data_IF_486536822518
#
_entry.id   IF_486536822518
#
_cell.length_a   1.000
_cell.length_b   1.000
_cell.length_c   1.000
_cell.angle_alpha   90.00
_cell.angle_beta   90.00
_cell.angle_gamma   90.00
#
_symmetry.space_group_name_H-M   'P 1'
#
loop_
_entity.id
_entity.type
_entity.pdbx_description
1 polymer ?
#
# COMPACT_ATOMS: atom_id res chain seq x y z
N UNK A 1 8.67 -38.31 -0.18
CA UNK A 1 7.48 -38.13 -0.65
C UNK A 1 7.31 -37.64 -1.90
N UNK A 2 6.07 -38.15 -2.39
CA UNK A 2 5.48 -38.37 -3.77
C UNK A 2 5.09 -36.63 -4.29
N UNK A 3 5.76 -36.26 -5.57
CA UNK A 3 5.76 -34.42 -5.99
C UNK A 3 3.81 -34.66 -5.84
N UNK A 4 3.03 -35.13 -6.22
CA UNK A 4 1.28 -35.23 -6.04
C UNK A 4 1.13 -35.09 -4.34
N UNK A 5 1.66 -35.41 -3.20
CA UNK A 5 1.52 -35.46 -2.20
C UNK A 5 2.17 -34.56 -1.81
N UNK A 6 3.21 -33.87 -1.94
CA UNK A 6 3.82 -32.83 -1.20
C UNK A 6 2.73 -31.39 -1.64
N UNK A 7 2.34 -31.79 -3.29
CA UNK A 7 1.56 -30.04 -3.85
C UNK A 7 -0.01 -30.54 -3.13
N UNK A 8 -0.57 -31.58 -2.45
CA UNK A 8 -1.59 -31.53 -2.12
C UNK A 8 -1.32 -31.06 -0.61
N UNK A 9 -0.15 -31.33 0.02
CA UNK A 9 0.05 -31.11 1.72
C UNK A 9 0.34 -29.68 1.01
N UNK A 10 0.56 -28.75 0.65
CA UNK A 10 1.06 -27.62 0.57
C UNK A 10 0.12 -26.59 0.24
N UNK A 11 -0.94 -27.27 -0.88
CA UNK A 11 -2.42 -26.61 -1.27
C UNK A 11 -3.11 -26.64 0.38
N UNK A 12 -2.93 -27.57 0.63
CA UNK A 12 -3.97 -27.99 2.24
C UNK A 12 -3.93 -26.77 3.27
N UNK A 13 -2.38 -27.00 3.55
CA UNK A 13 -1.81 -25.68 4.56
C UNK A 13 -2.24 -24.08 3.81
N UNK A 14 -2.50 -24.12 2.14
CA UNK A 14 -2.56 -22.78 2.06
C UNK A 14 -3.94 -22.18 2.27
N UNK A 15 -4.80 -23.44 2.38
CA UNK A 15 -6.33 -23.21 2.16
C UNK A 15 -6.36 -22.75 3.74
N UNK A 16 -6.05 -23.63 4.56
CA UNK A 16 -6.00 -23.79 6.40
C UNK A 16 -5.51 -21.90 6.88
N UNK A 17 -4.54 -21.97 6.08
CA UNK A 17 -4.15 -20.49 6.07
C UNK A 17 -4.98 -19.17 5.51
N UNK A 18 -5.41 -19.35 4.40
CA UNK A 18 -6.61 -18.04 4.28
C UNK A 18 -7.65 -18.68 4.64
N UNK A 19 -8.25 -19.24 4.93
CA UNK A 19 -9.61 -19.72 5.98
C UNK A 19 -9.25 -18.97 7.72
N UNK A 20 -7.90 -19.18 7.85
CA UNK A 20 -7.27 -18.66 9.54
C UNK A 20 -7.57 -16.96 9.45
N UNK A 21 -7.32 -16.38 8.14
CA UNK A 21 -6.75 -14.84 8.19
C UNK A 21 -8.09 -14.57 7.56
N UNK A 22 -9.24 -15.03 7.03
CA UNK A 22 -9.97 -14.35 6.41
C UNK A 22 -11.28 -14.59 7.85
N UNK A 23 -11.06 -15.49 8.71
CA UNK A 23 -11.99 -15.40 10.16
C UNK A 23 -11.36 -14.46 10.65
N UNK A 24 -9.95 -14.37 10.70
CA UNK A 24 -9.56 -13.03 12.17
C UNK A 24 -10.03 -11.87 11.14
N UNK A 25 -9.66 -11.55 10.19
CA UNK A 25 -10.65 -10.70 9.30
C UNK A 25 -11.55 -10.03 9.64
N UNK A 26 -12.72 -11.28 9.07
CA UNK A 26 -14.18 -11.43 9.84
C UNK A 26 -14.57 -10.70 11.40
N UNK A 27 -13.90 -11.18 12.02
CA UNK A 27 -14.07 -10.66 13.20
C UNK A 27 -13.21 -9.69 14.24
N UNK A 28 -12.78 -8.80 13.43
CA UNK A 28 -12.14 -7.52 13.62
C UNK A 28 -12.39 -6.01 13.51
N UNK A 29 -12.50 -5.41 13.85
CA UNK A 29 -12.70 -3.90 13.54
C UNK A 29 -12.42 -3.97 12.40
N UNK A 30 -13.37 -3.38 11.12
CA UNK A 30 -12.96 -2.72 10.00
C UNK A 30 -12.40 -1.24 10.09
N UNK A 31 -11.02 -1.09 10.44
CA UNK A 31 -10.64 0.33 10.56
C UNK A 31 -9.42 -0.02 9.81
N UNK A 32 -8.88 1.72 9.90
CA UNK A 32 -7.40 1.96 8.99
C UNK A 32 -6.26 0.97 9.54
N UNK A 33 -6.17 0.40 11.13
CA UNK A 33 -5.43 -0.05 11.57
C UNK A 33 -5.53 -1.42 11.43
N UNK A 34 -6.63 -2.12 11.08
CA UNK A 34 -6.46 -3.36 10.78
C UNK A 34 -6.24 -4.02 9.05
N UNK A 35 -6.88 -2.38 8.30
CA UNK A 35 -6.48 -2.39 6.78
C UNK A 35 -4.51 -2.38 7.11
N UNK A 36 -4.32 -1.86 7.03
CA UNK A 36 -2.77 -1.83 7.15
C UNK A 36 -2.32 -2.61 8.14
N UNK A 37 -2.34 -3.79 8.72
CA UNK A 37 -1.80 -4.32 9.59
C UNK A 37 -0.98 -5.46 8.48
N UNK A 38 0.32 -5.72 8.35
CA UNK A 38 1.22 -6.44 7.40
C UNK A 38 0.59 -8.03 7.85
N UNK A 39 0.43 -8.35 8.95
CA UNK A 39 0.27 -9.63 9.26
C UNK A 39 -1.16 -9.83 8.49
N UNK A 40 -2.47 -9.10 8.46
CA UNK A 40 -3.66 -9.72 7.84
C UNK A 40 -3.62 -9.66 6.40
N UNK A 41 -2.27 -9.03 5.41
CA UNK A 41 -2.48 -8.59 4.15
C UNK A 41 -1.52 -10.01 3.38
N UNK A 42 -1.01 -11.18 4.36
CA UNK A 42 -0.28 -12.24 3.45
C UNK A 42 0.85 -12.16 2.86
N UNK A 43 1.88 -11.16 2.87
CA UNK A 43 2.51 -10.98 2.07
C UNK A 43 3.92 -11.77 3.02
N UNK A 44 4.34 -12.32 1.98
CA UNK A 44 5.53 -12.89 3.38
C UNK A 44 7.42 -12.16 3.22
N UNK A 45 6.91 -11.13 2.01
CA UNK A 45 8.04 -10.51 2.92
C UNK A 45 7.88 -9.07 3.19
N UNK A 46 6.88 -8.96 3.99
CA UNK A 46 6.20 -7.81 4.94
C UNK A 46 5.53 -8.41 6.25
N UNK A 47 5.38 -9.79 6.50
CA UNK A 47 4.84 -10.41 7.58
C UNK A 47 5.71 -11.87 7.74
N UNK A 48 6.23 -12.48 8.82
CA UNK A 48 6.46 -13.25 9.62
C UNK A 48 5.41 -14.42 9.51
N UNK A 49 4.14 -14.32 9.39
CA UNK A 49 3.05 -15.30 9.73
C UNK A 49 3.04 -16.06 8.17
N UNK A 50 2.98 -15.70 7.14
CA UNK A 50 3.22 -17.08 6.59
C UNK A 50 4.36 -17.92 6.46
N UNK A 51 5.53 -17.38 6.96
CA UNK A 51 6.71 -18.49 7.59
C UNK A 51 6.47 -19.87 8.17
N UNK A 52 6.14 -18.29 9.35
CA UNK A 52 5.68 -19.45 10.83
C UNK A 52 4.21 -20.43 10.79
N UNK A 53 3.44 -20.47 9.78
CA UNK A 53 2.39 -20.99 9.72
C UNK A 53 2.47 -22.51 8.63
N UNK A 54 3.43 -21.88 7.84
CA UNK A 54 3.44 -22.82 7.17
C UNK A 54 4.83 -24.37 7.66
N UNK A 55 5.78 -23.60 8.20
CA UNK A 55 6.90 -24.49 9.53
C UNK A 55 5.82 -24.37 11.02
N UNK A 56 5.00 -24.45 11.24
CA UNK A 56 4.30 -24.53 12.29
C UNK A 56 5.17 -24.45 13.17
N UNK A 57 5.68 -23.07 13.53
CA UNK A 57 6.50 -22.72 14.27
C UNK A 57 5.67 -21.44 15.27
N UNK A 58 5.24 -21.92 16.87
CA UNK A 58 4.69 -20.87 17.52
C UNK A 58 5.60 -19.99 17.86
N UNK A 59 7.00 -19.72 18.03
CA UNK A 59 8.04 -18.98 18.32
C UNK A 59 8.03 -19.61 19.95
N UNK A 60 9.38 -19.04 20.25
CA UNK A 60 10.03 -19.80 21.72
C UNK A 60 10.00 -18.54 22.79
N UNK A 61 10.12 -17.28 22.19
CA UNK A 61 10.45 -16.27 22.76
C UNK A 61 9.31 -15.24 23.30
N UNK A 62 9.25 -15.02 24.76
CA UNK A 62 7.69 -14.63 25.39
C UNK A 62 7.80 -13.34 24.90
N UNK A 63 5.89 -13.17 23.91
CA UNK A 63 5.65 -12.27 23.80
C UNK A 63 5.69 -10.88 23.72
N UNK A 64 5.48 -10.35 25.37
CA UNK A 64 5.52 -9.37 26.26
C UNK A 64 7.10 -8.25 25.70
N UNK A 65 8.31 -9.91 25.40
CA UNK A 65 10.00 -9.32 25.29
C UNK A 65 9.82 -8.87 23.88
N UNK A 66 9.09 -9.45 23.02
CA UNK A 66 8.85 -9.19 20.89
C UNK A 66 8.13 -8.09 21.14
N UNK A 67 6.75 -7.43 21.66
CA UNK A 67 6.26 -6.52 21.66
C UNK A 67 7.42 -5.59 22.04
N UNK A 68 7.70 -5.44 23.30
CA UNK A 68 8.84 -4.37 23.68
C UNK A 68 10.03 -3.97 22.76
N UNK A 69 10.59 -4.89 22.45
CA UNK A 69 11.33 -4.83 21.68
C UNK A 69 11.11 -3.92 20.16
N UNK A 70 9.80 -4.65 19.21
CA UNK A 70 9.41 -4.10 17.85
C UNK A 70 9.06 -2.92 18.17
N UNK A 71 8.55 -2.51 18.99
CA UNK A 71 7.54 -1.09 19.88
C UNK A 71 8.58 -0.80 19.84
N UNK A 72 10.40 -0.37 20.52
CA UNK A 72 11.04 0.59 20.33
C UNK A 72 11.62 0.88 19.01
N UNK A 73 11.96 0.31 18.22
CA UNK A 73 12.47 -0.42 16.71
C UNK A 73 11.11 0.52 16.12
N UNK A 74 9.52 0.17 16.02
CA UNK A 74 8.66 0.82 15.54
C UNK A 74 8.54 2.46 15.75
N UNK A 75 8.95 3.15 16.89
CA UNK A 75 8.81 4.32 17.31
C UNK A 75 10.06 5.31 16.82
N UNK A 76 11.09 4.49 16.64
CA UNK A 76 12.43 4.96 15.67
C UNK A 76 12.40 5.15 14.52
N UNK A 77 12.08 4.18 13.84
CA UNK A 77 12.10 3.95 12.37
C UNK A 77 10.75 5.23 12.20
N UNK A 78 10.02 4.92 12.44
CA UNK A 78 8.64 6.06 12.32
C UNK A 78 8.39 7.55 12.26
N UNK A 79 8.93 7.35 13.68
CA UNK A 79 9.62 9.32 14.13
C UNK A 79 10.76 10.02 12.65
N UNK A 80 11.65 9.05 12.38
CA UNK A 80 12.88 9.31 11.29
C UNK A 80 11.81 9.49 10.25
N UNK A 81 10.81 8.47 9.93
CA UNK A 81 10.05 8.96 8.40
C UNK A 81 9.18 9.79 8.45
N UNK A 82 8.47 10.44 9.74
CA UNK A 82 7.64 11.41 9.91
C UNK A 82 8.32 12.58 9.54
N UNK A 83 9.67 12.49 9.86
CA UNK A 83 10.34 14.08 9.93
C UNK A 83 11.02 14.45 8.64
N UNK A 84 11.29 13.01 8.23
CA UNK A 84 11.22 12.97 6.53
C UNK A 84 10.56 13.39 5.44
N UNK A 85 9.62 12.93 5.88
CA UNK A 85 7.89 13.30 5.10
C UNK A 85 7.73 14.34 5.59
N UNK A 86 7.73 15.51 7.02
CA UNK A 86 7.75 17.06 6.82
C UNK A 86 9.22 17.50 6.16
N UNK A 87 9.77 16.81 6.15
CA UNK A 87 11.32 17.90 5.24
C UNK A 87 10.65 17.18 3.94
N UNK A 88 10.69 16.03 3.02
CA UNK A 88 10.21 16.43 1.97
C UNK A 88 8.61 17.35 1.67
N UNK A 89 8.02 17.84 2.44
CA UNK A 89 6.69 18.60 2.15
C UNK A 89 7.09 19.63 2.34
N UNK A 90 8.45 20.25 3.09
CA UNK A 90 8.76 22.09 3.07
C UNK A 90 9.62 21.69 1.74
N UNK A 91 10.36 20.95 1.32
CA UNK A 91 11.43 21.19 0.30
C UNK A 91 10.22 21.37 -1.09
N UNK A 92 9.45 20.77 -1.36
CA UNK A 92 7.84 20.43 -2.71
C UNK A 92 7.57 21.87 -2.24
N UNK A 93 6.76 22.71 -1.23
CA UNK A 93 6.91 24.07 -1.47
C UNK A 93 7.74 25.03 -1.16
N UNK A 94 8.99 24.80 -1.73
CA UNK A 94 9.88 25.78 -2.00
C UNK A 94 10.61 25.67 -3.10
N UNK A 95 10.73 24.48 -3.86
CA UNK A 95 11.20 24.43 -4.70
C UNK A 95 9.92 23.84 -6.46
N UNK A 96 9.19 22.81 -5.92
CA UNK A 96 8.23 22.78 -7.00
C UNK A 96 7.02 23.72 -7.50
N UNK A 97 6.95 24.15 -8.54
CA UNK A 97 6.01 25.13 -8.94
C UNK A 97 5.46 24.87 -9.77
N UNK A 98 4.25 24.45 -8.74
CA UNK A 98 2.68 24.29 -9.17
C UNK A 98 2.31 24.99 -10.25
N UNK A 99 1.94 24.44 -11.84
CA UNK A 99 1.18 24.81 -12.72
C UNK A 99 -0.99 24.79 -12.53
N UNK A 100 -1.45 25.87 -13.25
CA UNK A 100 -2.98 25.84 -13.34
C UNK A 100 -3.22 25.14 -13.82
N UNK A 101 -4.04 24.10 -13.41
CA UNK A 101 -4.96 23.06 -13.68
C UNK A 101 -6.13 23.39 -14.13
N UNK A 102 -6.59 22.31 -15.39
CA UNK A 102 -7.90 22.32 -15.85
C UNK A 102 -8.46 21.25 -14.77
N UNK A 103 -10.13 20.95 -14.74
CA UNK A 103 -10.52 20.07 -14.63
C UNK A 103 -9.84 18.65 -14.31
N UNK A 104 -9.44 18.45 -13.18
CA UNK A 104 -8.62 16.91 -13.08
C UNK A 104 -9.88 15.50 -13.09
N UNK A 105 -10.17 14.74 -14.53
CA UNK A 105 -11.18 14.18 -14.01
C UNK A 105 -9.95 12.62 -13.95
N UNK A 106 -9.10 12.00 -14.36
CA UNK A 106 -8.69 11.04 -14.39
C UNK A 106 -7.22 10.85 -13.77
N UNK A 107 -6.64 10.78 -12.83
CA UNK A 107 -5.62 10.58 -12.42
C UNK A 107 -5.02 8.71 -12.62
N UNK A 108 -3.88 9.18 -12.98
CA UNK A 108 -2.59 8.15 -13.21
C UNK A 108 -1.91 8.05 -12.16
N UNK A 109 -2.11 7.31 -10.89
CA UNK A 109 -1.12 7.01 -10.08
C UNK A 109 0.39 6.27 -10.04
N UNK A 110 1.72 6.32 -10.03
CA UNK A 110 2.52 6.39 -10.27
C UNK A 110 3.51 6.54 -9.12
N UNK A 111 4.51 5.96 -9.36
CA UNK A 111 5.87 6.04 -8.74
C UNK A 111 7.43 6.42 -9.53
N UNK A 112 8.13 7.45 -9.13
CA UNK A 112 9.14 7.69 -9.78
C UNK A 112 10.66 7.19 -8.86
N UNK A 113 11.72 6.53 -9.65
CA UNK A 113 12.27 6.24 -9.41
C UNK A 113 13.64 7.85 -9.48
N UNK A 114 14.88 7.18 -8.99
CA UNK A 114 15.66 8.34 -9.37
C UNK A 114 15.97 8.79 -10.92
N UNK A 115 16.32 7.36 -11.41
CA UNK A 115 16.55 7.92 -13.02
C UNK A 115 15.40 7.44 -14.00
N UNK A 116 14.11 7.72 -13.29
CA UNK A 116 12.79 8.04 -14.49
C UNK A 116 12.22 9.62 -14.70
N UNK A 117 13.65 10.50 -14.30
CA UNK A 117 13.65 11.70 -14.99
C UNK A 117 15.01 11.96 -15.73
N UNK A 118 14.49 12.15 -16.57
CA UNK A 118 16.57 12.43 -17.26
C UNK A 118 16.84 13.65 -17.53
N UNK A 119 17.64 14.32 -17.63
CA UNK A 119 18.03 15.89 -17.67
C UNK A 119 17.52 17.01 -18.10
N UNK A 120 16.75 16.75 -19.50
CA UNK A 120 15.48 17.38 -19.92
C UNK A 120 14.58 17.33 -18.87
N UNK A 121 14.07 16.52 -17.97
CA UNK A 121 13.32 16.83 -16.99
C UNK A 121 12.05 16.20 -17.33
N UNK A 122 11.79 15.45 -18.39
CA UNK A 122 10.85 14.68 -18.49
C UNK A 122 11.31 13.28 -17.90
N UNK A 123 9.77 12.64 -17.79
CA UNK A 123 9.25 11.85 -16.85
C UNK A 123 9.54 10.69 -17.28
N UNK A 124 10.25 9.52 -17.52
CA UNK A 124 9.89 8.43 -18.17
C UNK A 124 9.37 6.94 -17.46
N UNK A 125 8.01 6.82 -17.89
CA UNK A 125 7.64 5.49 -16.91
C UNK A 125 7.99 4.62 -17.39
N UNK A 126 8.15 3.39 -16.54
CA UNK A 126 8.67 1.85 -16.88
C UNK A 126 7.70 1.10 -16.52
N UNK A 127 6.58 1.22 -15.88
CA UNK A 127 5.21 0.32 -15.91
C UNK A 127 4.28 0.50 -15.95
N UNK A 128 3.55 1.79 -16.56
CA UNK A 128 2.32 2.17 -16.93
C UNK A 128 2.48 2.51 -18.69
N UNK A 129 3.82 1.87 -19.29
CA UNK A 129 4.38 2.36 -20.84
C UNK A 129 2.88 2.22 -21.77
N UNK A 130 2.75 2.97 -22.43
CA UNK A 130 1.41 3.20 -23.42
C UNK A 130 0.11 3.56 -22.85
N UNK A 131 0.35 4.25 -21.56
CA UNK A 131 -1.51 4.28 -21.28
C UNK A 131 -1.34 5.71 -21.77
N UNK A 132 -0.29 6.55 -21.35
CA UNK A 132 0.20 8.00 -21.51
C UNK A 132 -0.44 8.13 -23.09
N UNK A 133 0.31 7.50 -24.30
CA UNK A 133 0.03 7.28 -25.73
C UNK A 133 -1.16 7.51 -25.89
N UNK A 134 -2.05 6.15 -25.31
CA UNK A 134 -3.33 5.92 -25.34
C UNK A 134 -4.23 7.32 -25.13
N UNK A 135 -4.35 8.01 -23.92
CA UNK A 135 -4.47 8.62 -23.63
C UNK A 135 -4.63 10.52 -24.19
N UNK A 136 -3.30 10.41 -25.07
CA UNK A 136 -3.22 11.76 -25.83
C UNK A 136 -3.44 11.36 -27.30
N UNK A 137 -3.61 10.19 -27.86
CA UNK A 137 -4.27 9.67 -28.84
C UNK A 137 -5.87 10.24 -28.58
N UNK A 138 -6.19 9.61 -27.61
CA UNK A 138 -7.88 10.26 -27.40
C UNK A 138 -8.49 11.68 -26.84
N UNK A 139 -7.23 12.39 -26.53
CA UNK A 139 -7.42 13.74 -26.34
C UNK A 139 -8.01 13.95 -24.80
N UNK A 140 -7.51 12.87 -24.05
CA UNK A 140 -8.05 12.60 -22.91
C UNK A 140 -7.29 13.59 -21.74
N UNK A 141 -7.88 13.93 -21.10
CA UNK A 141 -6.92 14.65 -19.54
C UNK A 141 -6.87 14.07 -18.79
N UNK A 142 -5.71 13.79 -18.36
CA UNK A 142 -5.30 13.59 -17.43
C UNK A 142 -4.39 14.06 -16.07
N UNK A 143 -4.03 13.79 -14.97
CA UNK A 143 -2.84 13.76 -14.45
C UNK A 143 -2.30 12.59 -13.80
N UNK A 144 -0.88 12.87 -13.19
CA UNK A 144 0.03 11.90 -12.87
C UNK A 144 0.21 12.08 -11.24
N UNK A 145 0.09 11.29 -10.66
CA UNK A 145 -0.41 11.49 -8.71
C UNK A 145 0.97 10.89 -8.90
N UNK A 146 2.33 11.62 -9.04
CA UNK A 146 3.86 10.86 -8.64
C UNK A 146 4.50 11.17 -7.73
N UNK A 147 4.72 9.44 -6.88
CA UNK A 147 5.73 9.21 -6.12
C UNK A 147 6.58 9.16 -6.33
N UNK A 148 7.74 10.06 -5.47
CA UNK A 148 8.67 9.85 -5.24
C UNK A 148 9.17 8.48 -4.16
N UNK A 149 9.77 7.77 -5.10
CA UNK A 149 10.46 6.67 -3.93
C UNK A 149 11.72 6.57 -4.00
N UNK A 150 12.52 5.53 -2.98
CA UNK A 150 14.26 5.41 -2.91
C UNK A 150 14.86 6.47 -2.50
N UNK A 151 14.55 7.97 -3.13
CA UNK A 151 15.15 8.81 -3.23
C UNK A 151 14.24 10.02 -2.65
N UNK A 152 13.12 9.77 -1.86
CA UNK A 152 12.18 10.79 -0.98
C UNK A 152 12.90 10.95 0.48
N UNK A 153 13.94 10.67 1.16
CA UNK A 153 14.57 10.98 2.41
C UNK A 153 15.56 11.64 1.94
N UNK A 154 16.39 11.67 0.70
CA UNK A 154 17.26 12.78 0.21
C UNK A 154 16.93 13.99 0.25
N UNK A 155 17.42 15.38 0.99
CA UNK A 155 16.78 16.47 0.51
C UNK A 155 17.69 17.28 -0.64
N UNK A 156 18.32 16.51 -1.19
CA UNK A 156 19.50 17.32 -2.13
C UNK A 156 18.53 16.25 -3.24
N UNK A 157 18.43 15.44 -3.24
CA UNK A 157 17.52 14.63 -4.54
C UNK A 157 16.31 15.35 -4.84
N UNK A 158 15.96 15.09 -3.67
CA UNK A 158 14.01 15.75 -3.89
C UNK A 158 14.45 17.07 -4.25
N UNK A 159 15.36 18.06 -3.51
CA UNK A 159 15.68 19.99 -4.35
C UNK A 159 15.45 19.32 -6.18
N UNK A 160 15.74 18.49 -6.24
CA UNK A 160 16.83 18.74 -7.88
C UNK A 160 15.61 18.30 -8.56
N UNK A 161 15.10 16.81 -8.18
CA UNK A 161 14.38 15.89 -8.98
C UNK A 161 12.78 17.26 -8.83
N UNK A 162 12.27 18.08 -8.50
CA UNK A 162 11.17 19.13 -8.21
C UNK A 162 11.71 20.18 -9.09
N UNK A 163 13.09 20.55 -9.29
CA UNK A 163 13.01 21.63 -10.04
C UNK A 163 13.27 20.94 -11.64
N UNK A 164 13.76 19.60 -12.02
CA UNK A 164 13.78 19.28 -12.94
C UNK A 164 12.10 18.90 -13.54
N UNK A 165 11.55 18.23 -12.52
CA UNK A 165 10.33 17.78 -12.93
C UNK A 165 9.07 18.81 -13.90
N UNK A 166 9.26 19.77 -12.70
CA UNK A 166 8.77 21.51 -13.04
C UNK A 166 8.90 22.06 -14.77
N UNK A 167 10.21 21.07 -15.63
CA UNK A 167 10.17 21.24 -16.84
C UNK A 167 9.26 20.27 -17.85
N UNK A 168 8.56 19.17 -17.68
CA UNK A 168 7.67 18.09 -18.21
C UNK A 168 6.41 19.10 -18.29
N UNK A 169 5.73 18.84 -19.42
CA UNK A 169 4.79 19.61 -19.93
C UNK A 169 3.48 19.47 -19.37
N UNK A 170 3.53 17.71 -19.01
CA UNK A 170 2.36 16.85 -18.07
C UNK A 170 1.90 17.99 -17.02
N UNK A 171 0.55 17.22 -16.93
CA UNK A 171 0.42 17.57 -15.40
C UNK A 171 0.73 16.73 -14.21
N UNK A 172 1.72 16.81 -12.92
CA UNK A 172 1.87 16.40 -12.14
C UNK A 172 1.08 16.79 -10.93
N UNK A 173 0.79 15.80 -9.92
CA UNK A 173 0.01 15.89 -8.61
C UNK A 173 1.35 15.37 -7.81
N UNK A 174 1.58 15.91 -7.00
CA UNK A 174 1.93 14.94 -5.59
C UNK A 174 1.20 15.22 -4.32
N UNK A 175 1.93 14.11 -3.29
CA UNK A 175 0.92 13.93 -1.84
C UNK A 175 0.91 15.63 -1.40
N UNK A 176 2.48 15.95 -1.43
CA UNK A 176 2.22 16.89 -0.60
C UNK A 176 1.56 18.64 -1.31
N UNK A 177 0.86 18.37 -2.25
CA UNK A 177 0.44 19.36 -2.75
C UNK A 177 -1.04 19.10 -1.92
N UNK A 178 -1.47 18.52 -1.75
CA UNK A 178 -2.89 18.06 -1.08
C UNK A 178 -2.82 18.16 0.37
N UNK A 179 -1.44 17.72 1.11
CA UNK A 179 -1.31 17.96 2.60
C UNK A 179 -1.15 19.28 3.25
N UNK A 180 -1.87 19.42 4.31
CA UNK A 180 -2.02 20.22 5.30
C UNK A 180 -1.21 20.64 6.32
N UNK A 181 -0.62 21.53 6.80
CA UNK A 181 -0.11 20.88 8.21
C UNK A 181 -0.51 19.98 9.82
N UNK A 182 -2.07 20.53 9.40
CA UNK A 182 -2.38 19.43 10.51
C UNK A 182 -3.11 17.36 10.30
N UNK A 183 -2.55 17.92 8.94
CA UNK A 183 -2.43 16.25 8.72
C UNK A 183 -0.88 15.55 9.03
N UNK A 184 0.00 16.26 9.50
CA UNK A 184 1.07 16.14 10.54
C UNK A 184 0.79 15.30 11.58
N UNK A 185 -0.29 16.42 12.22
CA UNK A 185 -0.79 15.91 13.72
C UNK A 185 -1.61 14.57 13.42
N UNK A 186 -2.20 14.44 12.65
CA UNK A 186 -3.28 13.31 11.86
C UNK A 186 -2.27 12.08 11.87
N UNK A 187 -1.21 12.33 11.00
CA UNK A 187 -0.25 11.15 11.09
C UNK A 187 0.57 10.46 12.35
N UNK A 188 0.72 11.50 12.98
CA UNK A 188 1.69 11.21 14.35
C UNK A 188 0.39 10.85 15.48
N UNK A 189 -0.90 11.11 15.59
CA UNK A 189 -1.45 10.40 15.91
C UNK A 189 -2.25 8.83 15.69
N UNK A 190 -2.11 8.56 14.70
CA UNK A 190 -2.33 7.57 14.08
C UNK A 190 -1.24 6.50 14.53
N UNK A 191 -0.15 7.19 13.91
CA UNK A 191 1.67 6.38 13.95
C UNK A 191 1.79 5.67 15.30
N UNK A 192 1.17 7.13 16.62
CA UNK A 192 1.49 6.23 18.07
C UNK A 192 0.65 5.85 18.34
N UNK A 193 -1.20 5.58 17.89
CA UNK A 193 -2.00 4.70 18.22
C UNK A 193 -2.04 3.65 17.59
N UNK A 194 -0.62 3.24 16.46
CA UNK A 194 -1.18 1.88 15.69
C UNK A 194 -0.88 0.61 16.58
N UNK A 195 0.63 0.62 17.65
CA UNK A 195 0.58 -0.53 18.10
C UNK A 195 -0.20 -1.23 18.81
N UNK A 196 -0.90 -0.49 19.73
CA UNK A 196 -1.83 -0.79 20.98
C UNK A 196 -3.50 -0.86 19.86
N UNK A 197 -3.52 -0.47 18.96
CA UNK A 197 -4.73 -0.26 18.05
C UNK A 197 -4.57 -1.79 17.77
N UNK A 198 -3.43 -2.16 17.04
CA UNK A 198 -3.04 -3.94 16.69
C UNK A 198 -3.14 -4.92 17.87
N UNK A 199 -2.88 -4.49 18.95
CA UNK A 199 -3.39 -5.15 20.13
C UNK A 199 -4.62 -6.05 20.42
N UNK A 200 -5.44 -5.40 19.75
CA UNK A 200 -7.23 -6.11 20.00
C UNK A 200 -7.55 -7.06 18.50
N UNK A 201 -6.33 -6.95 17.91
CA UNK A 201 -6.52 -8.03 17.06
C UNK A 201 -5.71 -9.68 17.81
N UNK A 202 -5.31 -10.00 18.61
CA UNK A 202 -5.04 -10.85 19.20
C UNK A 202 -5.80 -11.96 19.75
N UNK A 203 -5.65 -13.06 18.90
CA UNK A 203 -7.01 -13.80 19.19
C UNK A 203 -6.42 -14.49 20.82
N UNK A 204 -7.95 -15.16 21.51
CA UNK A 204 -7.58 -16.07 22.67
C UNK A 204 -6.83 -17.48 22.29
N UNK A 205 -6.11 -17.81 22.69
CA UNK A 205 -4.88 -19.09 22.83
C UNK A 205 -5.51 -20.26 22.60
N UNK A 206 -6.51 -20.64 22.04
CA UNK A 206 -6.72 -21.82 21.86
C UNK A 206 -6.42 -23.25 21.20
N UNK A 207 -5.63 -22.69 19.81
CA UNK A 207 -5.43 -23.19 19.03
C UNK A 207 -3.73 -22.86 18.80
N UNK A 208 -3.05 -23.98 18.12
CA UNK A 208 -1.53 -23.71 17.63
C UNK A 208 -1.46 -22.69 16.69
N UNK A 209 -2.55 -22.31 15.99
CA UNK A 209 -2.89 -21.40 14.74
C UNK A 209 -2.95 -19.71 15.90
N UNK A 210 -3.03 -19.80 16.60
CA UNK A 210 -3.80 -18.43 17.35
C UNK A 210 -2.14 -17.91 18.05
N UNK A 211 -1.13 -19.31 18.43
CA UNK A 211 -0.46 -18.46 19.54
C UNK A 211 0.66 -18.29 18.05
N UNK A 212 0.53 -18.96 17.17
CA UNK A 212 1.62 -18.57 15.72
C UNK A 212 1.35 -17.08 15.56
N UNK A 213 -0.09 -16.91 15.21
CA UNK A 213 -0.82 -15.14 15.03
C UNK A 213 -0.57 -14.40 16.20
N UNK A 214 -0.51 -14.45 16.98
CA UNK A 214 -0.43 -13.46 18.07
C UNK A 214 1.29 -12.88 18.04
N UNK A 215 2.01 -14.27 18.26
CA UNK A 215 3.55 -14.01 18.27
C UNK A 215 3.86 -13.09 16.80
N UNK A 216 3.35 -13.43 15.45
CA UNK A 216 3.74 -12.81 14.61
C UNK A 216 3.53 -11.34 14.66
N UNK A 217 1.92 -11.19 15.13
CA UNK A 217 1.38 -10.43 15.04
C UNK A 217 2.13 -8.91 15.67
N UNK A 218 3.03 -9.27 17.06
CA UNK A 218 3.59 -8.49 18.03
C UNK A 218 4.65 -8.54 17.24
N UNK A 219 5.37 -9.20 16.46
CA UNK A 219 6.68 -9.49 15.58
C UNK A 219 7.06 -8.37 14.55
N UNK A 220 5.67 -8.35 13.80
CA UNK A 220 5.21 -7.63 12.59
C UNK A 220 5.30 -6.10 12.57
N UNK A 221 4.80 -5.64 13.86
CA UNK A 221 4.84 -3.95 14.42
C UNK A 221 6.17 -3.38 13.56
N UNK A 222 7.08 -4.05 13.47
CA UNK A 222 8.36 -3.46 13.06
C UNK A 222 8.33 -3.32 11.10
N UNK A 223 7.55 -4.41 10.91
CA UNK A 223 7.23 -4.17 9.55
C UNK A 223 6.13 -3.23 9.12
N UNK A 224 5.40 -2.24 9.72
CA UNK A 224 5.03 -1.56 9.16
C UNK A 224 5.52 -0.63 8.77
N UNK A 225 4.41 -0.01 7.37
CA UNK A 225 4.61 0.82 7.03
C UNK A 225 4.15 2.18 6.92
N UNK A 226 4.77 3.20 7.03
CA UNK A 226 4.46 4.64 7.51
C UNK A 226 3.85 5.37 6.24
N UNK A 227 4.47 4.66 5.05
CA UNK A 227 3.58 5.21 3.73
C UNK A 227 2.20 5.29 3.77
N UNK A 228 1.59 3.58 4.37
CA UNK A 228 0.46 3.42 3.69
C UNK A 228 -0.49 4.83 4.78
N UNK A 229 0.07 5.73 6.17
CA UNK A 229 -0.95 6.29 6.50
C UNK A 229 -0.67 7.47 5.55
N UNK A 230 0.44 7.91 4.76
CA UNK A 230 0.31 9.28 4.08
C UNK A 230 -0.34 8.82 3.15
N UNK A 231 -0.92 7.51 2.10
CA UNK A 231 -1.24 6.74 1.28
C UNK A 231 -3.21 7.66 1.88
N UNK A 232 -3.19 7.24 3.21
CA UNK A 232 -4.72 7.47 3.55
C UNK A 232 -4.85 8.48 3.52
N UNK A 233 -4.62 9.16 3.88
CA UNK A 233 -4.54 11.03 4.28
C UNK A 233 -4.85 11.67 3.14
N UNK A 234 -3.64 10.78 1.59
CA UNK A 234 -4.13 11.42 0.58
C UNK A 234 -5.10 11.22 -0.37
N UNK A 235 -5.78 10.03 -0.13
CA UNK A 235 -7.00 9.24 -0.66
C UNK A 235 -8.11 10.00 -0.16
N UNK A 236 -7.95 10.17 1.54
CA UNK A 236 -8.95 11.42 1.63
C UNK A 236 -9.30 12.95 1.36
N UNK A 237 -8.15 13.46 1.15
CA UNK A 237 -8.14 14.69 0.45
C UNK A 237 -8.26 14.41 -0.99
N UNK A 238 -8.42 13.50 -1.91
CA UNK A 238 -8.41 12.87 -3.14
C UNK A 238 -10.21 12.69 -3.39
N UNK A 239 -10.42 12.17 -2.63
CA UNK A 239 -12.23 11.77 -2.49
C UNK A 239 -12.84 13.05 -1.71
N UNK A 240 -12.36 14.01 -1.59
CA UNK A 240 -12.65 15.61 -1.99
C UNK A 240 -12.79 16.40 -3.02
N UNK A 241 -12.55 16.17 -4.23
CA UNK A 241 -11.99 16.59 -5.11
C UNK A 241 -13.47 16.12 -5.96
N UNK A 242 -14.40 16.67 -6.61
CA UNK A 242 -15.41 16.84 -7.02
C UNK A 242 -15.11 16.27 -8.70
N UNK A 243 -14.50 16.84 -8.97
CA UNK A 243 -13.99 16.56 -10.67
C UNK A 243 -13.27 14.97 -10.92
N UNK A 244 -12.77 14.72 -9.99
CA UNK A 244 -12.38 13.13 -10.10
C UNK A 244 -13.27 11.99 -10.57
N UNK A 245 -13.20 11.23 -11.52
CA UNK A 245 -14.20 10.15 -12.01
C UNK A 245 -13.61 9.14 -11.70
N UNK A 246 -11.31 9.11 -11.83
CA UNK A 246 -11.44 7.44 -12.32
C UNK A 246 -9.84 7.85 -11.57
N UNK A 247 -9.23 6.81 -11.15
CA UNK A 247 -7.64 6.70 -10.70
C UNK A 247 -7.77 5.56 -11.16
N UNK A 248 -6.78 5.19 -11.73
CA UNK A 248 -5.43 4.01 -12.48
C UNK A 248 -4.59 3.94 -11.79
N UNK A 249 -4.06 3.12 -10.84
CA UNK A 249 -3.28 2.66 -9.90
C UNK A 249 -2.04 1.20 -10.07
N UNK A 250 -1.07 1.62 -9.98
CA UNK A 250 -0.37 0.33 -9.76
C UNK A 250 -0.67 -0.20 -9.02
N UNK A 251 -0.81 -1.69 -9.22
CA UNK A 251 -0.96 -2.53 -7.61
C UNK A 251 -0.20 -3.48 -7.39
N UNK A 252 0.18 -3.62 -6.24
CA UNK A 252 0.15 -5.35 -5.78
C UNK A 252 -0.33 -5.72 -4.71
N UNK A 253 -1.31 -5.27 -4.32
CA UNK A 253 -2.29 -5.45 -3.14
C UNK A 253 -1.43 -5.42 -1.80
N UNK A 254 -0.27 -4.60 -1.57
CA UNK A 254 0.32 -4.12 -0.54
C UNK A 254 -0.23 -2.83 0.61
N UNK A 255 -0.14 -2.60 1.82
CA UNK A 255 -0.66 -1.93 2.47
C UNK A 255 -0.79 -0.38 2.37
N UNK A 256 -0.22 0.19 1.12
CA UNK A 256 0.16 1.24 0.67
C UNK A 256 -0.89 1.38 -0.39
N UNK A 257 -1.68 0.07 -1.34
CA UNK A 257 -2.60 0.66 -1.96
C UNK A 257 -3.77 0.04 -1.38
N UNK A 258 -4.09 -0.87 -0.10
CA UNK A 258 -4.88 -1.38 0.38
C UNK A 258 -5.63 0.15 1.02
N UNK A 259 -4.57 0.51 2.10
CA UNK A 259 -4.76 2.00 2.04
C UNK A 259 -5.36 3.41 1.83
N UNK A 260 -4.96 3.25 0.31
CA UNK A 260 -5.27 4.15 -0.34
C UNK A 260 -7.01 4.07 -0.98
N UNK A 261 -6.79 2.80 -1.38
CA UNK A 261 -8.88 2.09 -1.62
C UNK A 261 -9.58 2.59 -0.57
N UNK A 262 -9.18 2.15 0.70
CA UNK A 262 -10.10 2.69 1.79
C UNK A 262 -10.84 3.47 1.83
N UNK A 263 -9.24 4.77 1.83
CA UNK A 263 -9.57 5.74 2.07
C UNK A 263 -10.50 6.67 1.26
N UNK A 264 -10.80 6.28 0.01
CA UNK A 264 -11.16 6.37 -1.40
C UNK A 264 -12.53 6.49 -1.33
N UNK A 265 -12.66 4.68 -1.23
CA UNK A 265 -13.95 4.32 -1.73
C UNK A 265 -14.63 4.46 -0.13
N UNK A 266 -14.23 4.71 1.15
CA UNK A 266 -15.08 5.11 2.17
C UNK A 266 -15.11 6.47 2.29
N UNK A 267 -15.01 7.49 1.25
CA UNK A 267 -15.20 8.92 1.62
C UNK A 267 -15.72 9.50 0.28
N UNK A 268 -15.45 8.63 -1.25
CA UNK A 268 -16.43 8.95 -2.14
C UNK A 268 -16.59 7.74 -2.88
N UNK A 269 -18.07 7.79 -3.19
CA UNK A 269 -18.90 6.69 -4.33
C UNK A 269 -18.70 6.93 -5.48
N UNK A 270 -17.64 8.13 -6.22
CA UNK A 270 -18.08 8.52 -7.39
C UNK A 270 -16.84 8.20 -7.89
N UNK A 271 -15.45 8.09 -7.16
CA UNK A 271 -14.31 7.55 -8.08
C UNK A 271 -14.22 6.16 -7.98
N UNK A 272 -13.86 5.83 -9.11
CA UNK A 272 -13.71 4.02 -9.72
C UNK A 272 -12.12 4.23 -9.71
N UNK A 273 -11.93 3.58 -9.09
CA UNK A 273 -10.62 3.06 -8.46
C UNK A 273 -10.22 1.58 -9.58
N UNK A 274 -9.20 1.86 -10.63
CA UNK A 274 -8.70 0.40 -11.42
C UNK A 274 -7.19 0.75 -11.14
N UNK A 275 -7.11 -0.92 -10.48
CA UNK A 275 -5.62 -1.25 -10.70
C UNK A 275 -4.83 -2.15 -11.89
N UNK A 276 -3.60 -1.94 -11.83
CA UNK A 276 -2.86 -1.65 -12.96
C UNK A 276 -1.50 -2.84 -12.41
N UNK A 277 -2.57 -4.20 -12.42
CA UNK A 277 -1.52 -4.97 -12.17
C UNK A 277 -0.48 -5.87 -13.25
N UNK A 278 0.73 -5.64 -13.39
CA UNK A 278 1.30 -5.67 -14.85
C UNK A 278 2.45 -6.76 -14.65
N UNK A 279 2.68 -7.14 -12.73
CA UNK A 279 3.74 -7.97 -12.74
C UNK A 279 3.49 -9.50 -12.67
N UNK A 280 4.58 -10.51 -12.47
CA UNK A 280 3.85 -12.06 -12.64
C UNK A 280 3.67 -12.27 -11.43
N UNK A 281 2.81 -12.73 -11.16
CA UNK A 281 2.12 -13.72 -10.20
C UNK A 281 2.72 -14.82 -9.88
N UNK A 282 3.34 -14.79 -8.24
CA UNK A 282 4.03 -15.98 -8.17
C UNK A 282 2.57 -16.97 -6.76
N UNK A 283 2.25 -18.36 -7.13
CA UNK A 283 1.67 -18.54 -6.21
C UNK A 283 1.77 -19.17 -4.55
N UNK A 284 3.23 -18.55 -4.34
CA UNK A 284 3.82 -18.10 -2.73
C UNK A 284 3.17 -16.27 -2.40
N UNK A 285 2.94 -15.51 -3.39
CA UNK A 285 2.57 -14.25 -2.83
C UNK A 285 0.50 -14.20 -2.55
N UNK A 286 0.50 -14.62 -1.58
CA UNK A 286 -0.80 -14.89 -1.20
C UNK A 286 -1.72 -13.43 -1.29
N UNK A 287 -0.95 -12.36 -1.29
CA UNK A 287 -1.51 -11.03 -1.31
C UNK A 287 -1.72 -10.21 -2.72
N UNK A 288 -1.33 -11.11 -3.44
CA UNK A 288 -1.54 -10.50 -5.12
C UNK A 288 -2.52 -10.90 -5.55
N UNK A 289 -3.94 -11.35 -5.15
CA UNK A 289 -5.12 -11.12 -5.26
C UNK A 289 -5.99 -10.73 -4.11
N UNK A 290 -7.03 -10.19 -4.75
CA UNK A 290 -7.77 -9.30 -4.34
C UNK A 290 -9.13 -10.14 -3.49
N UNK A 291 -9.86 -10.73 -2.17
CA UNK A 291 -10.37 -11.74 -2.03
C UNK A 291 -12.07 -10.72 -1.76
N UNK A 292 -13.17 -11.31 -1.05
CA UNK A 292 -14.41 -10.88 -1.69
C UNK A 292 -14.46 -10.34 0.01
N UNK A 293 -13.38 -10.77 0.93
CA UNK A 293 -13.37 -10.09 2.25
C UNK A 293 -12.40 -8.65 1.97
N UNK A 294 -11.46 -8.67 0.68
CA UNK A 294 -10.98 -7.14 0.87
C UNK A 294 -11.95 -5.92 -0.26
N UNK A 295 -13.40 -6.62 -0.08
CA UNK A 295 -13.76 -5.59 -1.10
C UNK A 295 -14.87 -5.24 -0.15
N UNK A 296 -15.37 -5.77 0.74
CA UNK A 296 -16.03 -5.41 1.89
C UNK A 296 -15.46 -4.78 2.92
N UNK A 297 -14.22 -4.87 2.77
CA UNK A 297 -13.09 -3.84 3.66
C UNK A 297 -13.07 -2.58 3.13
N UNK A 298 -13.35 -2.50 1.78
CA UNK A 298 -13.42 -1.22 1.29
C UNK A 298 -12.05 -1.31 0.43
N UNK A 299 -11.43 -2.09 1.01
CA UNK A 299 -9.83 -1.82 0.77
C UNK A 299 -8.92 -2.78 -0.63
N UNK A 300 -10.00 -2.96 -1.46
CA UNK A 300 -9.87 -3.56 -2.84
C UNK A 300 -10.34 -2.37 -3.86
N UNK A 301 -9.64 -2.76 -5.10
CA UNK A 301 -9.83 -1.52 -6.64
C UNK A 301 -11.24 -1.93 -6.64
N UNK A 302 -12.25 -0.83 -7.57
CA UNK A 302 -13.30 -1.33 -8.32
C UNK A 302 -12.84 -2.71 -9.46
N UNK A 303 -12.47 -2.50 -9.75
CA UNK A 303 -11.42 -3.14 -10.94
C UNK A 303 -10.18 -3.83 -10.98
N UNK A 304 -9.39 -4.94 -11.67
CA UNK A 304 -8.36 -5.37 -11.58
C UNK A 304 -7.94 -5.78 -12.84
N UNK A 305 -6.91 -4.80 -13.52
CA UNK A 305 -6.53 -5.31 -14.76
C UNK A 305 -5.44 -6.01 -15.13
N UNK A 306 -5.30 -7.15 -15.32
CA UNK A 306 -3.95 -7.78 -15.56
C UNK A 306 -3.52 -8.65 -16.90
N UNK A 307 -2.36 -9.22 -16.74
CA UNK A 307 -0.98 -9.44 -17.88
C UNK A 307 -2.03 -10.62 -18.65
N UNK A 308 -2.90 -10.45 -19.15
CA UNK A 308 -3.53 -11.67 -20.37
C UNK A 308 -4.14 -12.83 -19.12
N UNK A 309 -4.99 -13.37 -19.62
CA UNK A 309 -6.20 -14.06 -20.12
C UNK A 309 -5.58 -15.43 -18.72
N UNK A 310 -4.61 -15.56 -19.17
CA UNK A 310 -3.88 -16.54 -17.64
C UNK A 310 -4.23 -15.98 -16.63
N UNK A 311 -4.36 -14.95 -15.88
CA UNK A 311 -3.69 -14.40 -14.78
C UNK A 311 -5.42 -14.11 -14.51
N UNK A 312 -6.72 -13.92 -15.48
CA UNK A 312 -7.85 -14.02 -15.32
C UNK A 312 -8.03 -15.30 -14.72
N UNK A 313 -7.84 -16.53 -15.25
CA UNK A 313 -8.58 -17.77 -15.03
C UNK A 313 -7.68 -18.37 -13.39
N UNK A 314 -6.84 -17.74 -13.03
CA UNK A 314 -6.50 -17.80 -11.64
C UNK A 314 -7.19 -17.48 -10.77
N UNK A 315 -8.01 -16.27 -10.69
CA UNK A 315 -8.85 -15.79 -9.93
C UNK A 315 -10.02 -16.62 -9.72
N UNK A 316 -10.42 -17.11 -10.60
CA UNK A 316 -11.73 -17.97 -10.52
C UNK A 316 -11.48 -19.29 -9.87
N UNK A 317 -10.67 -19.48 -9.47
CA UNK A 317 -10.02 -20.51 -8.83
C UNK A 317 -9.32 -20.86 -7.07
N UNK A 318 -9.45 -19.82 -6.93
CA UNK A 318 -9.47 -19.09 -5.55
C UNK A 318 -10.51 -18.63 -4.53
#
# INVERSE_FOLDING_TARGET
MNPKQLNNSYQKTKDDFQHYIDNVKRNSPWDIYTIINPTLIKNPYASELPKRFFLNDAGQVNNTVVFIKNLFKFYLKNTYLLVSYLMAFAIYKLYYKKRVRDELKIIIDTFSLVDNVNKNGEFNENYLTGIYELFEKYNTNYAILLRPCQFAKNPFKLRHFFKIISQDKRDFIFEYELLKLSDFFTLLSLMLLYPFKTLRLLQKEVSKEDKIFNHSLLADIKYFSFDSLTRYILGKHLSKIDSIEKIFSWSEFQVIERSFNYAIRKNSQKIELKALQFFLNYEVYFNSYVDDLDDDMLSAPHEVFVNGRYYIQNREKV
#
